data_IF_199708529430
#
_entry.id   IF_199708529430
#
_cell.length_a   1.000
_cell.length_b   1.000
_cell.length_c   1.000
_cell.angle_alpha   90.00
_cell.angle_beta   90.00
_cell.angle_gamma   90.00
#
_symmetry.space_group_name_H-M   'P 1'
#
loop_
_entity.id
_entity.type
_entity.pdbx_description
1 polymer ?
#
# COMPACT_ATOMS: atom_id res chain seq x y z
N UNK A 1 -13.16 -20.77 -12.34
CA UNK A 1 -13.65 -19.50 -13.09
C UNK A 1 -14.17 -18.17 -12.12
N UNK A 2 -13.19 -17.42 -11.39
CA UNK A 2 -12.69 -16.38 -10.72
C UNK A 2 -13.32 -14.87 -11.79
N UNK A 3 -14.16 -14.74 -11.73
CA UNK A 3 -14.71 -13.17 -12.59
C UNK A 3 -13.52 -11.97 -12.28
N UNK A 4 -12.86 -11.62 -13.43
CA UNK A 4 -12.03 -10.69 -13.60
C UNK A 4 -12.91 -9.69 -13.15
N UNK A 5 -12.51 -8.45 -12.30
CA UNK A 5 -12.64 -7.61 -12.02
C UNK A 5 -12.76 -6.33 -13.20
N UNK A 6 -13.44 -5.60 -13.67
CA UNK A 6 -13.28 -4.77 -14.55
C UNK A 6 -12.40 -3.37 -14.03
N UNK A 7 -11.29 -3.24 -14.91
CA UNK A 7 -10.24 -1.83 -14.68
C UNK A 7 -11.83 -0.93 -14.22
N UNK A 8 -11.87 0.24 -13.11
CA UNK A 8 -12.24 1.07 -12.70
C UNK A 8 -11.78 2.89 -13.71
N UNK A 9 -12.42 3.31 -14.70
CA UNK A 9 -11.69 4.19 -15.19
C UNK A 9 -12.59 5.31 -14.33
N UNK A 10 -11.86 6.33 -14.31
CA UNK A 10 -12.02 8.17 -14.00
C UNK A 10 -11.26 8.46 -13.49
N UNK A 11 -9.66 9.15 -13.61
CA UNK A 11 -9.80 10.81 -14.21
C UNK A 11 -10.12 11.89 -13.07
N UNK A 12 -9.70 12.41 -12.74
CA UNK A 12 -9.39 13.43 -12.08
C UNK A 12 -8.08 13.85 -10.74
N UNK A 13 -7.55 14.84 -11.22
CA UNK A 13 -6.38 15.53 -10.25
C UNK A 13 -6.64 15.54 -9.05
N UNK A 14 -6.03 14.95 -8.07
CA UNK A 14 -6.13 15.36 -6.73
C UNK A 14 -4.91 14.19 -5.99
N UNK A 15 -3.75 14.89 -5.50
CA UNK A 15 -3.12 13.98 -4.84
C UNK A 15 -3.76 12.94 -3.75
N UNK A 16 -4.27 11.66 -3.70
CA UNK A 16 -5.09 11.00 -2.94
C UNK A 16 -5.58 9.20 -2.90
N UNK A 17 -5.02 8.45 -2.72
CA UNK A 17 -4.66 7.14 -3.01
C UNK A 17 -6.07 6.77 -4.02
N UNK A 18 -5.38 6.24 -5.47
CA UNK A 18 -6.46 5.47 -6.08
C UNK A 18 -7.17 3.93 -5.79
N UNK A 19 -7.99 3.61 -5.49
CA UNK A 19 -8.99 2.62 -4.36
C UNK A 19 -8.62 1.37 -5.16
N UNK A 20 -8.27 0.49 -4.14
CA UNK A 20 -7.38 -0.78 -5.09
C UNK A 20 -8.99 -1.81 -4.48
N UNK A 21 -9.40 -2.82 -5.11
CA UNK A 21 -10.10 -3.98 -4.54
C UNK A 21 -9.33 -4.67 -3.75
N UNK A 22 -9.94 -5.42 -2.66
CA UNK A 22 -9.08 -6.13 -1.69
C UNK A 22 -8.64 -7.43 -2.56
N UNK A 23 -9.23 -7.89 -3.93
CA UNK A 23 -9.18 -9.02 -4.91
C UNK A 23 -7.61 -8.58 -5.66
N UNK A 24 -7.57 -7.22 -5.49
CA UNK A 24 -6.51 -6.70 -6.90
C UNK A 24 -5.55 -6.82 -5.57
N UNK A 25 -5.69 -6.03 -4.24
CA UNK A 25 -4.49 -6.03 -3.42
C UNK A 25 -3.79 -7.31 -3.01
N UNK A 26 -4.39 -8.03 -2.64
CA UNK A 26 -4.18 -9.82 -2.64
C UNK A 26 -3.25 -10.76 -3.60
N UNK A 27 -3.87 -10.28 -4.94
CA UNK A 27 -3.05 -10.56 -6.40
C UNK A 27 -2.00 -10.22 -6.27
N UNK A 28 -1.73 -8.45 -6.20
CA UNK A 28 -0.41 -7.76 -6.16
C UNK A 28 0.49 -8.56 -5.17
N UNK A 29 0.28 -8.47 -3.95
CA UNK A 29 1.07 -9.08 -2.41
C UNK A 29 0.89 -10.43 -2.73
N UNK A 30 0.51 -11.51 -4.01
CA UNK A 30 0.86 -12.65 -4.03
C UNK A 30 0.45 -13.60 -2.77
N UNK A 31 -0.86 -12.80 -1.51
CA UNK A 31 -1.42 -13.36 -0.66
C UNK A 31 -2.89 -14.04 -0.51
N UNK A 32 -3.39 -14.64 0.18
CA UNK A 32 -4.64 -14.90 0.12
C UNK A 32 -5.66 -14.44 0.93
N UNK A 33 -7.16 -14.12 0.56
CA UNK A 33 -8.17 -13.31 1.00
C UNK A 33 -8.03 -12.95 2.55
N UNK A 34 -8.37 -14.50 2.73
CA UNK A 34 -8.05 -14.89 4.11
C UNK A 34 -6.55 -14.14 5.24
N UNK A 35 -5.41 -14.06 4.44
CA UNK A 35 -3.80 -13.29 4.89
C UNK A 35 -4.43 -11.93 4.66
N UNK A 36 -4.80 -11.42 3.80
CA UNK A 36 -5.34 -9.92 3.60
C UNK A 36 -6.17 -9.74 4.61
N UNK A 37 -7.41 -9.79 4.70
CA UNK A 37 -8.50 -9.49 5.81
C UNK A 37 -7.85 -9.49 6.87
N UNK A 38 -6.80 -10.75 7.32
CA UNK A 38 -6.13 -10.66 8.91
C UNK A 38 -5.38 -9.40 9.36
N UNK A 39 -4.60 -9.32 8.13
CA UNK A 39 -3.32 -8.18 8.25
C UNK A 39 -4.20 -6.71 8.13
N UNK A 40 -5.35 -6.63 6.93
CA UNK A 40 -6.30 -4.83 7.33
C UNK A 40 -6.49 -5.42 8.85
N UNK A 41 -7.44 -6.33 9.22
CA UNK A 41 -7.25 -6.12 10.69
C UNK A 41 -6.54 -5.51 11.43
N UNK A 42 -5.07 -6.53 11.40
CA UNK A 42 -3.84 -6.26 12.43
C UNK A 42 -3.72 -4.40 12.12
N UNK A 43 -4.02 -3.86 11.11
CA UNK A 43 -3.40 -3.12 10.73
C UNK A 43 -4.59 -1.68 11.15
N UNK A 44 -5.18 -2.16 11.14
CA UNK A 44 -6.96 -1.23 12.02
C UNK A 44 -6.53 -1.11 13.33
N UNK A 45 -6.28 -2.06 13.65
CA UNK A 45 -5.83 -2.45 15.47
C UNK A 45 -4.70 -1.63 16.19
N UNK A 46 -3.76 -1.29 14.74
CA UNK A 46 -2.42 -0.84 15.08
C UNK A 46 -2.94 0.67 14.84
N UNK A 47 -3.68 0.98 14.27
CA UNK A 47 -4.28 2.44 14.43
C UNK A 47 -4.05 3.29 12.86
N UNK A 48 -3.85 2.43 12.12
CA UNK A 48 -3.78 2.61 10.18
C UNK A 48 -5.14 2.90 9.70
N UNK A 49 -5.37 4.37 9.51
CA UNK A 49 -6.93 4.52 9.13
C UNK A 49 -7.06 4.21 7.70
N UNK A 50 -7.63 3.01 7.48
CA UNK A 50 -8.13 2.76 6.40
C UNK A 50 -9.44 2.25 6.33
N UNK A 51 -9.94 2.82 5.07
CA UNK A 51 -11.08 3.30 4.67
C UNK A 51 -11.35 2.35 3.36
N UNK A 52 -12.16 1.69 3.69
CA UNK A 52 -13.37 0.53 2.47
C UNK A 52 -14.32 0.86 2.70
N UNK A 53 -14.46 0.88 1.13
CA UNK A 53 -15.90 1.63 1.04
C UNK A 53 -16.60 0.32 -0.34
N UNK A 54 -17.84 -0.55 -0.18
CA UNK A 54 -18.48 -1.37 -0.36
C UNK A 54 -19.75 -0.75 -1.58
N UNK A 55 -19.32 -1.55 -2.78
CA UNK A 55 -20.13 -1.18 -3.59
C UNK A 55 -19.20 -0.97 -5.21
N UNK A 56 -19.74 -0.43 -6.57
CA UNK A 56 -19.61 -0.09 -7.50
C UNK A 56 -18.45 1.12 -7.45
N UNK A 57 -16.99 0.62 -7.76
CA UNK A 57 -16.07 1.73 -7.32
C UNK A 57 -15.41 1.89 -6.13
N UNK A 58 -16.36 0.81 -5.02
CA UNK A 58 -15.80 0.83 -3.92
C UNK A 58 -14.02 0.02 -3.49
N UNK A 59 -13.47 0.20 -2.79
CA UNK A 59 -12.14 -0.08 -2.50
C UNK A 59 -11.40 0.18 -1.06
N UNK A 60 -10.11 -0.14 -0.97
CA UNK A 60 -9.71 -0.18 0.18
C UNK A 60 -8.55 1.40 -0.40
N UNK A 61 -8.75 2.41 0.68
CA UNK A 61 -7.77 3.31 0.66
C UNK A 61 -7.48 3.60 1.69
N UNK A 62 -6.12 4.48 2.32
CA UNK A 62 -5.74 4.74 3.22
C UNK A 62 -6.29 6.77 3.13
N UNK A 63 -6.96 7.20 4.38
CA UNK A 63 -7.29 8.66 4.56
C UNK A 63 -6.45 9.91 4.19
N UNK A 64 -6.80 10.45 3.59
CA UNK A 64 -6.07 11.33 2.56
C UNK A 64 -5.16 12.20 2.70
N UNK A 65 -4.56 12.23 4.29
CA UNK A 65 -4.20 13.03 4.88
C UNK A 65 -3.22 12.05 5.92
N UNK A 66 -3.40 10.95 5.99
CA UNK A 66 -2.53 10.33 6.91
C UNK A 66 -1.22 10.44 6.70
N UNK A 67 -0.67 11.00 7.42
CA UNK A 67 0.83 10.73 8.11
C UNK A 67 1.20 9.59 8.97
N UNK A 68 2.40 8.75 8.90
CA UNK A 68 3.58 8.50 9.90
C UNK A 68 3.30 9.78 11.25
N UNK A 69 3.03 9.20 11.89
CA UNK A 69 3.14 10.31 13.38
C UNK A 69 4.53 10.90 13.64
N UNK A 70 4.79 11.03 14.93
CA UNK A 70 5.98 11.21 14.98
C UNK A 70 7.02 10.06 15.67
N UNK A 71 7.85 9.37 14.61
CA UNK A 71 8.45 8.60 14.28
C UNK A 71 9.80 8.53 15.38
N UNK A 72 9.58 7.95 16.31
CA UNK A 72 10.94 8.29 17.19
C UNK A 72 12.02 6.94 17.05
N UNK A 73 13.19 7.33 16.45
CA UNK A 73 14.19 6.52 15.90
C UNK A 73 15.24 6.59 16.96
N UNK A 74 15.88 5.70 17.47
CA UNK A 74 17.55 5.79 18.23
C UNK A 74 18.35 6.14 17.05
N UNK A 75 19.67 6.18 17.19
CA UNK A 75 20.77 6.91 15.89
C UNK A 75 21.03 5.80 15.49
N UNK A 76 20.99 4.07 16.00
CA UNK A 76 21.23 3.22 15.38
C UNK A 76 20.02 2.74 14.14
N UNK A 77 18.48 2.72 14.64
CA UNK A 77 17.53 2.60 13.76
C UNK A 77 17.41 3.73 12.26
N UNK A 78 18.15 5.29 12.78
CA UNK A 78 18.28 5.80 11.88
C UNK A 78 19.19 5.45 11.03
N UNK A 79 20.30 5.17 11.48
CA UNK A 79 21.29 4.51 10.55
C UNK A 79 20.80 3.69 9.50
N UNK A 80 20.44 2.37 10.22
CA UNK A 80 19.88 1.39 9.56
C UNK A 80 19.10 2.02 8.13
N UNK A 81 18.15 2.65 8.87
CA UNK A 81 17.22 3.26 7.55
C UNK A 81 17.61 3.57 6.56
N UNK A 82 18.61 4.71 6.70
CA UNK A 82 19.37 5.44 5.68
C UNK A 82 20.33 4.57 4.84
N UNK A 83 20.97 3.39 5.56
CA UNK A 83 21.60 2.83 4.80
C UNK A 83 20.60 1.89 3.92
N UNK A 84 19.66 1.16 4.39
CA UNK A 84 18.24 0.57 3.48
C UNK A 84 17.84 1.21 2.36
N UNK A 85 17.70 2.75 2.33
CA UNK A 85 16.80 3.73 1.07
C UNK A 85 18.24 3.82 0.39
N UNK A 86 19.90 3.84 0.71
CA UNK A 86 20.87 3.89 -0.44
C UNK A 86 20.88 2.64 -1.08
N UNK A 87 20.83 1.43 -0.87
CA UNK A 87 21.01 0.36 -1.08
C UNK A 87 19.68 0.27 -2.02
N UNK A 88 17.97 0.56 -1.59
CA UNK A 88 17.19 0.19 -2.01
C UNK A 88 17.18 1.14 -3.66
N UNK A 89 17.73 2.41 -3.82
CA UNK A 89 17.92 3.53 -4.62
C UNK A 89 18.84 3.02 -5.63
N UNK A 90 20.01 2.36 -4.61
CA UNK A 90 21.16 1.59 -5.79
C UNK A 90 20.18 0.84 -6.72
N UNK A 91 19.70 -0.32 -6.28
CA UNK A 91 18.90 -1.47 -6.62
C UNK A 91 17.67 -0.96 -7.41
N UNK A 92 16.94 0.09 -7.62
CA UNK A 92 16.09 0.24 -8.71
C UNK A 92 16.50 0.79 -9.61
N UNK A 93 18.04 1.32 -9.69
CA UNK A 93 18.41 2.23 -10.65
C UNK A 93 19.35 1.24 -11.43
N UNK A 94 19.58 0.24 -10.41
CA UNK A 94 19.94 -1.19 -11.70
C UNK A 94 19.14 -1.98 -12.27
N UNK A 95 18.01 -1.78 -11.86
CA UNK A 95 16.78 -2.11 -12.54
C UNK A 95 15.93 -1.68 -13.68
N UNK A 96 16.48 -0.39 -14.08
CA UNK A 96 15.85 0.58 -14.74
C UNK A 96 17.05 1.02 -15.66
N UNK A 97 18.15 0.88 -15.07
CA UNK A 97 19.41 0.51 -16.59
C UNK A 97 19.37 -0.79 -17.54
N UNK A 98 18.44 -1.91 -16.94
CA UNK A 98 18.57 -3.49 -17.91
C UNK A 98 16.88 -3.01 -18.21
N UNK A 99 16.04 -1.87 -18.64
CA UNK A 99 14.48 -1.56 -19.53
C UNK A 99 15.78 -0.99 -20.76
#
# INVERSE_FOLDING_TARGET
MVARPAPGGAQGAAQGAEHVTAAELAAALGVSMRTLNRDLELLRDGGVPIESDRGRGGGLRLQRNWALGRLHLSPAEAIDLLLSIAIAERMNSAAAACQ
#
